data_IF_802403010381
#
_entry.id   IF_802403010381
#
_cell.length_a   1.000
_cell.length_b   1.000
_cell.length_c   1.000
_cell.angle_alpha   90.00
_cell.angle_beta   90.00
_cell.angle_gamma   90.00
#
_symmetry.space_group_name_H-M   'P 1'
#
loop_
_entity.id
_entity.type
_entity.pdbx_description
1 polymer ?
#
# COMPACT_ATOMS: atom_id res chain seq x y z
N UNK A 1 11.55 4.86 7.36
CA UNK A 1 10.95 3.62 6.61
C UNK A 1 11.98 4.20 5.03
N UNK A 2 11.79 5.25 4.49
CA UNK A 2 12.44 5.80 3.13
C UNK A 2 13.87 6.08 3.09
N UNK A 3 14.53 5.72 4.34
CA UNK A 3 16.23 5.62 4.42
C UNK A 3 16.58 4.53 4.04
N UNK A 4 15.74 3.60 5.06
CA UNK A 4 15.58 1.98 5.05
C UNK A 4 15.46 1.30 3.49
N UNK A 5 14.44 2.28 2.87
CA UNK A 5 14.28 1.72 1.52
C UNK A 5 15.34 1.98 0.63
N UNK A 6 15.81 3.07 1.18
CA UNK A 6 16.77 3.63 0.73
C UNK A 6 18.29 2.69 1.07
N UNK A 7 18.48 2.10 1.65
CA UNK A 7 19.69 1.87 1.90
C UNK A 7 19.59 0.00 1.77
N UNK A 8 18.26 -0.68 1.83
CA UNK A 8 17.70 -2.10 1.62
C UNK A 8 16.52 -2.02 0.78
N UNK A 9 16.94 -1.46 -0.41
CA UNK A 9 15.37 -1.93 -1.55
C UNK A 9 15.59 -3.42 -1.68
N UNK A 10 13.62 -3.23 -2.17
CA UNK A 10 13.28 -4.69 -2.57
C UNK A 10 14.10 -5.10 -3.86
N UNK A 11 13.65 -6.48 -3.73
CA UNK A 11 14.19 -7.74 -4.29
C UNK A 11 14.26 -6.96 -5.81
N UNK A 12 15.35 -6.80 -6.23
CA UNK A 12 15.46 -6.47 -7.84
C UNK A 12 15.60 -4.76 -8.17
N UNK A 13 15.05 -4.38 -7.29
CA UNK A 13 15.05 -3.18 -7.25
C UNK A 13 16.69 -1.99 -7.23
N UNK A 14 16.68 -0.80 -7.43
CA UNK A 14 18.30 -0.78 -8.01
C UNK A 14 17.77 1.56 -7.43
N UNK A 15 18.09 1.87 -6.29
CA UNK A 15 17.74 3.02 -5.35
C UNK A 15 18.32 4.10 -6.78
N UNK A 16 17.45 5.34 -7.38
CA UNK A 16 17.75 6.30 -8.46
C UNK A 16 18.57 7.52 -6.95
N UNK A 17 19.74 7.97 -7.79
CA UNK A 17 20.03 9.50 -7.27
C UNK A 17 19.09 10.90 -7.99
N UNK A 18 17.91 10.84 -7.58
CA UNK A 18 17.21 11.78 -8.38
C UNK A 18 17.44 13.42 -7.69
N UNK A 19 16.94 14.49 -8.61
CA UNK A 19 17.35 15.64 -7.79
C UNK A 19 17.06 15.70 -6.35
N UNK A 20 17.31 16.92 -5.56
CA UNK A 20 16.95 16.97 -4.05
C UNK A 20 16.16 15.95 -3.63
N UNK A 21 17.56 14.71 -3.50
CA UNK A 21 16.87 13.84 -2.58
C UNK A 21 15.20 13.13 -3.02
N UNK A 22 14.27 13.47 -4.18
CA UNK A 22 13.36 12.97 -4.56
C UNK A 22 13.80 11.21 -4.55
N UNK A 23 12.84 10.53 -3.68
CA UNK A 23 12.86 9.04 -3.36
C UNK A 23 12.56 8.27 -4.97
N UNK A 24 13.71 7.25 -5.54
CA UNK A 24 13.11 7.18 -6.70
C UNK A 24 13.59 5.42 -6.70
N UNK A 25 13.37 4.63 -7.74
CA UNK A 25 14.27 3.69 -7.77
C UNK A 25 14.06 2.97 -9.45
N UNK A 26 14.70 2.27 -9.99
CA UNK A 26 14.48 1.44 -11.24
C UNK A 26 14.35 -0.53 -10.74
N UNK A 27 13.51 -0.58 -11.46
CA UNK A 27 13.17 -1.65 -11.30
C UNK A 27 12.30 -2.42 -12.86
N UNK A 28 12.48 -4.03 -13.21
CA UNK A 28 11.81 -4.28 -14.30
C UNK A 28 10.37 -4.20 -13.92
N UNK A 29 9.64 -3.78 -14.32
CA UNK A 29 7.92 -3.77 -14.47
C UNK A 29 7.21 -4.50 -16.03
N UNK A 30 6.74 -5.61 -15.37
CA UNK A 30 5.86 -6.57 -15.77
C UNK A 30 4.29 -5.41 -16.39
N UNK A 31 4.40 -4.93 -17.49
CA UNK A 31 3.45 -4.46 -17.79
C UNK A 31 1.58 -5.31 -17.55
N UNK A 32 1.64 -6.71 -17.92
CA UNK A 32 0.49 -7.34 -17.03
C UNK A 32 0.51 -7.33 -14.92
N UNK A 33 1.31 -6.84 -14.71
CA UNK A 33 1.10 -6.98 -13.03
C UNK A 33 -0.19 -5.64 -12.47
N UNK A 34 -0.67 -4.79 -13.77
CA UNK A 34 -1.80 -3.84 -13.04
C UNK A 34 -2.92 -4.45 -13.96
N UNK A 35 -2.86 -5.17 -14.89
CA UNK A 35 -4.27 -5.81 -15.80
C UNK A 35 -4.69 -6.85 -15.10
N UNK A 36 -6.28 -6.78 -15.46
CA UNK A 36 -7.42 -7.37 -15.19
C UNK A 36 -6.97 -8.24 -14.86
N UNK A 37 -7.31 -9.83 -14.26
CA UNK A 37 -7.13 -10.79 -14.33
C UNK A 37 -7.53 -11.94 -15.33
N UNK A 38 -8.45 -11.35 -15.79
CA UNK A 38 -9.39 -12.27 -17.23
C UNK A 38 -8.84 -12.01 -18.32
N UNK A 39 -7.95 -10.48 -18.55
CA UNK A 39 -7.60 -9.90 -19.42
C UNK A 39 -6.23 -10.46 -19.18
N UNK A 40 -5.25 -10.64 -18.60
CA UNK A 40 -4.31 -11.59 -18.06
C UNK A 40 -4.44 -12.64 -18.94
N UNK A 41 -4.95 -13.31 -18.15
CA UNK A 41 -5.42 -14.83 -18.99
C UNK A 41 -5.69 -15.14 -19.92
N UNK A 42 -5.88 -14.42 -21.26
CA UNK A 42 -6.65 -14.29 -22.29
C UNK A 42 -5.06 -14.04 -23.18
N UNK A 43 -4.42 -13.22 -22.91
CA UNK A 43 -2.81 -12.29 -23.21
C UNK A 43 -2.15 -14.07 -22.89
N UNK A 44 -2.17 -14.41 -21.45
CA UNK A 44 -1.20 -15.45 -21.12
C UNK A 44 -1.79 -17.28 -22.08
N UNK A 45 -3.14 -17.11 -23.03
CA UNK A 45 -3.16 -18.00 -23.64
C UNK A 45 -3.24 -17.88 -24.97
N UNK A 46 -1.91 -16.65 -25.29
CA UNK A 46 -1.99 -16.51 -27.04
C UNK A 46 -0.76 -17.41 -26.72
N UNK A 47 -0.83 -18.07 -28.22
CA UNK A 47 0.50 -18.70 -28.95
C UNK A 47 1.52 -17.98 -28.82
N UNK A 48 2.88 -18.34 -28.08
CA UNK A 48 3.90 -18.64 -28.35
C UNK A 48 4.55 -17.34 -27.17
N UNK A 49 3.37 -17.25 -25.92
CA UNK A 49 3.46 -16.57 -25.11
C UNK A 49 4.70 -16.53 -24.62
N UNK A 50 5.39 -17.65 -24.08
CA UNK A 50 6.82 -17.71 -23.25
C UNK A 50 7.94 -17.34 -24.29
N UNK A 51 7.93 -16.62 -25.52
CA UNK A 51 8.90 -16.14 -26.42
C UNK A 51 8.63 -14.85 -26.21
N UNK A 52 7.45 -14.24 -25.86
CA UNK A 52 7.57 -12.61 -26.33
C UNK A 52 7.19 -12.49 -24.93
N UNK A 53 6.60 -12.91 -23.98
CA UNK A 53 6.62 -12.15 -22.36
C UNK A 53 7.06 -11.10 -22.26
N UNK A 54 8.53 -12.16 -21.83
CA UNK A 54 9.85 -11.22 -21.77
C UNK A 54 10.15 -9.63 -22.71
N UNK A 55 8.76 -9.23 -23.17
CA UNK A 55 9.08 -8.05 -24.38
C UNK A 55 7.79 -7.19 -23.44
N UNK A 56 7.31 -7.54 -22.65
CA UNK A 56 6.26 -7.01 -21.76
C UNK A 56 6.71 -6.09 -20.57
N UNK A 57 8.53 -6.99 -19.90
CA UNK A 57 9.15 -6.59 -19.11
C UNK A 57 9.83 -5.41 -19.52
N UNK A 58 9.42 -4.35 -19.03
CA UNK A 58 10.10 -2.82 -18.80
C UNK A 58 11.19 -2.01 -17.91
N UNK A 59 11.85 -1.94 -18.55
CA UNK A 59 13.40 -1.32 -17.32
C UNK A 59 12.11 -0.11 -17.32
N UNK A 60 11.99 0.02 -15.89
CA UNK A 60 11.15 1.55 -15.53
C UNK A 60 12.07 2.51 -14.83
N UNK A 61 11.98 3.54 -14.79
CA UNK A 61 12.43 4.07 -13.72
C UNK A 61 10.92 4.92 -12.47
N UNK A 62 10.85 4.05 -11.27
CA UNK A 62 9.80 5.04 -10.46
C UNK A 62 10.02 5.98 -9.58
N UNK A 63 9.16 7.28 -9.41
CA UNK A 63 9.30 8.14 -8.72
C UNK A 63 8.55 7.79 -7.64
N UNK A 64 8.78 7.45 -6.41
CA UNK A 64 8.35 7.34 -5.09
C UNK A 64 9.09 6.24 -4.47
N UNK A 65 8.09 5.35 -4.02
CA UNK A 65 8.83 4.02 -3.12
C UNK A 65 7.70 3.15 -2.72
N UNK A 66 8.03 2.12 -2.03
CA UNK A 66 6.23 0.90 -2.44
C UNK A 66 6.71 1.13 -0.73
N UNK A 67 7.17 2.14 -0.14
CA UNK A 67 6.88 1.86 1.59
C UNK A 67 6.22 3.09 1.97
N UNK A 68 5.48 4.13 0.95
CA UNK A 68 5.11 5.41 1.55
C UNK A 68 3.63 5.37 0.77
N UNK A 69 2.24 5.67 1.46
CA UNK A 69 1.29 5.50 0.44
C UNK A 69 0.78 6.82 0.10
N UNK A 70 1.35 7.59 -0.07
CA UNK A 70 1.68 8.43 -0.90
C UNK A 70 3.41 9.08 -1.39
N UNK A 71 3.28 9.65 -2.81
CA UNK A 71 4.40 10.31 -3.20
C UNK A 71 4.63 11.65 -2.41
N UNK A 72 5.65 11.52 -2.28
CA UNK A 72 6.43 12.44 -1.16
C UNK A 72 7.52 13.15 -1.80
N UNK A 73 7.18 14.75 -2.61
CA UNK A 73 7.51 15.21 -3.18
C UNK A 73 8.44 16.87 -2.04
N UNK A 74 9.59 17.38 -2.27
CA UNK A 74 10.01 18.72 -1.99
C UNK A 74 8.98 19.63 -1.89
N UNK A 75 8.78 20.14 -0.68
CA UNK A 75 7.58 20.92 -0.98
C UNK A 75 8.38 22.78 -1.52
N UNK A 76 9.59 22.74 -1.64
CA UNK A 76 10.77 23.71 -2.07
C UNK A 76 10.52 24.17 -3.53
N UNK A 77 9.52 22.96 -4.67
CA UNK A 77 9.89 22.83 -5.77
C UNK A 77 8.37 22.80 -6.57
N UNK A 78 7.82 24.12 -7.52
CA UNK A 78 6.78 23.67 -8.29
C UNK A 78 6.72 22.84 -8.80
N UNK A 79 5.61 22.11 -8.51
CA UNK A 79 5.20 20.87 -9.30
C UNK A 79 5.87 21.04 -11.00
N UNK A 80 5.57 22.00 -11.74
CA UNK A 80 5.87 22.47 -13.30
C UNK A 80 7.62 21.87 -13.20
N UNK A 81 8.16 22.61 -12.62
CA UNK A 81 9.80 21.97 -12.19
C UNK A 81 10.40 21.18 -11.92
N UNK A 82 9.52 20.33 -10.74
CA UNK A 82 10.12 19.16 -10.61
C UNK A 82 9.43 18.32 -11.81
N UNK A 83 8.22 18.31 -12.69
CA UNK A 83 8.18 16.95 -13.58
C UNK A 83 8.93 17.50 -15.16
N UNK A 84 8.79 18.54 -15.02
CA UNK A 84 10.15 19.16 -16.53
C UNK A 84 11.82 18.34 -16.05
N UNK A 85 12.00 18.57 -14.70
CA UNK A 85 13.44 18.06 -14.53
C UNK A 85 13.69 16.48 -15.07
N UNK A 86 12.99 15.70 -13.70
CA UNK A 86 12.51 14.57 -14.12
C UNK A 86 12.46 14.13 -15.34
N UNK A 87 11.54 14.80 -15.77
CA UNK A 87 11.60 14.25 -17.70
C UNK A 87 13.17 14.51 -18.30
N UNK A 88 13.33 15.90 -17.83
CA UNK A 88 14.57 15.62 -18.73
C UNK A 88 16.14 14.49 -18.44
N UNK A 89 15.61 14.32 -16.97
CA UNK A 89 16.57 13.63 -16.11
C UNK A 89 16.45 11.95 -16.53
N UNK A 90 15.05 11.58 -16.70
CA UNK A 90 15.33 10.31 -17.12
C UNK A 90 14.01 9.74 -18.81
N UNK A 91 13.57 10.51 -18.75
CA UNK A 91 12.71 10.51 -20.41
C UNK A 91 13.73 10.16 -21.43
N UNK A 92 15.26 10.04 -21.48
CA UNK A 92 15.64 9.62 -22.59
C UNK A 92 16.49 8.42 -22.01
N UNK A 93 16.61 8.55 -20.58
CA UNK A 93 17.08 6.91 -20.11
C UNK A 93 16.59 5.63 -20.26
N UNK A 94 15.31 5.71 -19.66
CA UNK A 94 14.33 4.70 -19.37
C UNK A 94 12.98 4.79 -20.68
N UNK A 95 12.72 3.48 -21.54
CA UNK A 95 11.78 2.82 -21.85
C UNK A 95 10.38 3.93 -21.41
N UNK A 96 10.27 3.82 -20.02
CA UNK A 96 9.22 4.10 -19.17
C UNK A 96 9.47 4.85 -17.83
N UNK A 97 8.83 5.93 -17.72
CA UNK A 97 9.09 6.56 -15.94
C UNK A 97 7.50 6.87 -15.61
N UNK A 98 7.33 6.16 -14.28
CA UNK A 98 6.23 6.18 -13.66
C UNK A 98 6.54 7.29 -12.26
N UNK A 99 6.10 8.44 -11.78
CA UNK A 99 5.13 8.91 -11.01
C UNK A 99 4.22 8.30 -9.92
N UNK A 100 4.49 7.19 -8.91
CA UNK A 100 3.79 6.78 -8.64
C UNK A 100 2.91 7.53 -7.09
N UNK A 101 1.74 6.80 -6.74
CA UNK A 101 0.87 6.89 -5.89
C UNK A 101 0.52 8.63 -5.74
N UNK A 102 0.35 9.41 -6.60
CA UNK A 102 -0.17 10.77 -6.41
C UNK A 102 -1.15 10.94 -6.33
N UNK A 103 -1.90 11.80 -4.88
CA UNK A 103 -3.22 11.41 -4.19
C UNK A 103 -4.05 12.44 -4.95
N UNK A 104 -5.58 11.69 -5.02
CA UNK A 104 -6.41 12.49 -6.10
C UNK A 104 -7.55 12.89 -4.75
N UNK A 105 -7.20 14.14 -4.10
CA UNK A 105 -8.11 14.18 -3.33
C UNK A 105 -8.15 13.66 -1.81
N UNK A 106 -7.36 13.44 -1.04
CA UNK A 106 -7.24 12.66 -0.06
C UNK A 106 -7.63 13.05 1.38
N UNK A 107 -8.72 12.86 1.72
CA UNK A 107 -9.04 13.47 3.20
C UNK A 107 -7.88 13.01 4.88
N UNK A 108 -6.93 12.41 4.30
CA UNK A 108 -5.69 12.00 5.21
C UNK A 108 -4.60 13.07 4.79
N UNK A 109 -4.94 14.06 4.08
CA UNK A 109 -3.77 14.82 4.01
C UNK A 109 -4.08 16.16 3.96
N UNK A 110 -3.53 17.05 4.50
CA UNK A 110 -3.49 19.01 4.54
C UNK A 110 -4.25 19.39 3.25
N UNK A 111 -5.00 20.57 2.77
CA UNK A 111 -5.38 21.37 1.92
C UNK A 111 -4.03 21.70 0.99
N UNK A 112 -2.94 21.84 1.77
CA UNK A 112 -1.55 22.39 0.62
C UNK A 112 -0.83 21.48 -0.13
N UNK A 113 -0.79 20.02 0.39
CA UNK A 113 -0.61 18.90 -0.09
C UNK A 113 -1.54 18.05 -1.23
N UNK A 114 -3.01 18.20 -0.92
CA UNK A 114 -4.02 18.54 -1.93
C UNK A 114 -3.63 19.08 -2.89
N UNK A 115 -3.87 20.00 -3.03
CA UNK A 115 -3.36 21.28 -4.13
C UNK A 115 -2.19 21.02 -5.03
N UNK A 116 -0.80 20.91 -3.79
CA UNK A 116 0.14 20.26 -4.67
C UNK A 116 0.32 19.07 -5.45
N UNK A 117 -0.60 18.54 -5.29
CA UNK A 117 -0.75 16.81 -5.89
C UNK A 117 -1.72 17.04 -6.77
N UNK A 118 -2.87 18.34 -6.88
CA UNK A 118 -3.46 18.81 -8.12
C UNK A 118 -2.52 19.49 -9.51
N UNK A 119 -1.73 20.17 -8.50
CA UNK A 119 -0.83 21.07 -9.53
C UNK A 119 0.13 20.02 -10.23
N UNK A 120 0.52 18.87 -9.48
CA UNK A 120 1.72 17.44 -10.12
C UNK A 120 0.64 17.11 -11.43
N UNK A 121 -0.43 16.51 -11.05
CA UNK A 121 -0.99 15.95 -11.92
C UNK A 121 -1.64 16.81 -13.14
N UNK A 122 -1.64 17.94 -13.44
CA UNK A 122 -1.62 19.15 -13.88
C UNK A 122 -0.54 19.40 -14.75
N UNK A 123 0.51 19.50 -14.39
CA UNK A 123 1.91 19.38 -14.95
C UNK A 123 2.60 18.55 -15.69
N UNK A 124 2.06 17.20 -15.27
CA UNK A 124 2.37 15.56 -15.34
C UNK A 124 1.20 15.88 -16.99
N UNK A 125 0.47 16.12 -16.90
CA UNK A 125 -0.39 16.31 -18.33
C UNK A 125 0.44 16.97 -19.07
N UNK A 126 0.40 18.20 -18.64
CA UNK A 126 1.22 18.95 -19.79
C UNK A 126 2.07 18.49 -20.37
N UNK A 127 3.21 17.65 -19.48
CA UNK A 127 4.64 17.48 -19.79
C UNK A 127 4.16 15.84 -20.95
N UNK A 128 2.92 15.46 -21.07
CA UNK A 128 2.89 14.35 -21.77
C UNK A 128 3.03 12.88 -21.36
N UNK A 129 2.63 12.89 -19.52
CA UNK A 129 2.31 11.71 -19.39
C UNK A 129 1.23 11.12 -19.10
N UNK A 130 0.85 10.02 -19.38
CA UNK A 130 -0.85 9.54 -19.43
C UNK A 130 -1.05 9.17 -17.98
N UNK A 131 -2.13 9.80 -17.19
CA UNK A 131 -2.53 9.37 -15.98
C UNK A 131 -3.21 8.02 -15.83
N UNK A 132 -3.12 7.28 -15.15
CA UNK A 132 -3.47 5.48 -14.74
C UNK A 132 -3.85 5.97 -13.51
N UNK A 133 -5.18 5.56 -12.81
CA UNK A 133 -6.09 5.00 -11.34
C UNK A 133 -4.91 3.90 -11.36
N UNK A 134 -4.30 4.37 -9.66
CA UNK A 134 -3.59 3.68 -8.80
C UNK A 134 -4.79 2.78 -7.57
N UNK A 135 -4.21 2.21 -6.79
CA UNK A 135 -4.78 1.76 -6.36
C UNK A 135 -5.85 2.25 -4.81
N UNK A 136 -6.95 1.58 -4.61
CA UNK A 136 -8.02 2.31 -3.28
C UNK A 136 -7.25 2.08 -1.96
N UNK A 137 -6.88 3.42 -1.20
CA UNK A 137 -5.94 3.60 0.26
C UNK A 137 -7.65 3.41 1.03
N UNK A 138 -7.63 2.08 1.76
CA UNK A 138 -8.17 2.41 2.68
C UNK A 138 -7.92 2.83 3.91
N UNK A 139 -9.00 3.67 4.81
CA UNK A 139 -8.64 4.28 6.13
C UNK A 139 -10.15 3.81 6.69
N UNK A 140 -10.03 4.95 8.43
CA UNK A 140 -11.27 4.80 8.97
C UNK A 140 -11.38 5.71 9.94
N UNK A 141 -12.24 6.93 9.73
CA UNK A 141 -12.07 7.77 10.52
C UNK A 141 -11.83 7.64 12.01
N UNK A 142 -11.26 8.23 13.21
CA UNK A 142 -11.20 7.40 14.58
C UNK A 142 -12.12 8.62 14.95
N UNK A 143 -13.59 8.39 15.12
CA UNK A 143 -14.85 9.63 15.25
C UNK A 143 -15.79 8.71 16.02
N UNK A 144 -15.57 7.76 16.56
CA UNK A 144 -16.28 7.19 17.71
C UNK A 144 -15.33 6.73 18.60
N UNK A 145 -16.13 6.99 20.32
CA UNK A 145 -15.77 6.90 21.28
C UNK A 145 -15.62 5.03 21.95
N UNK A 146 -16.07 4.02 21.10
CA UNK A 146 -15.58 2.65 21.26
C UNK A 146 -15.44 2.42 19.89
N UNK A 147 -14.96 0.58 20.20
CA UNK A 147 -15.51 -0.30 19.80
C UNK A 147 -16.73 -0.59 19.04
N UNK A 148 -17.06 -0.68 19.78
CA UNK A 148 -18.62 -1.48 20.09
C UNK A 148 -19.56 0.11 19.13
N UNK A 149 -19.06 1.31 19.48
CA UNK A 149 -19.96 2.07 18.54
C UNK A 149 -19.50 1.94 16.93
N UNK A 150 -18.27 1.95 17.04
CA UNK A 150 -17.56 1.64 15.71
C UNK A 150 -18.56 0.49 14.67
N UNK A 151 -18.52 -0.79 15.32
CA UNK A 151 -19.30 -1.85 14.84
C UNK A 151 -20.71 -1.44 14.78
N UNK A 152 -21.22 -0.78 16.19
CA UNK A 152 -22.55 0.09 15.46
C UNK A 152 -23.84 0.28 14.49
N UNK A 153 -22.45 1.18 13.58
CA UNK A 153 -22.48 1.63 12.41
C UNK A 153 -22.56 0.77 11.39
N UNK A 154 -22.41 -0.53 11.73
CA UNK A 154 -22.41 -1.44 10.78
C UNK A 154 -23.44 -2.13 10.39
N UNK A 155 -23.68 -3.18 9.38
CA UNK A 155 -25.46 -3.91 9.48
C UNK A 155 -25.38 -4.94 10.68
N UNK A 156 -26.44 -4.97 11.18
CA UNK A 156 -26.45 -6.48 12.07
C UNK A 156 -25.84 -7.69 11.66
N UNK A 157 -25.73 -8.46 10.44
CA UNK A 157 -25.62 -9.41 10.13
C UNK A 157 -23.62 -9.37 10.34
N UNK A 158 -22.99 -7.78 9.60
CA UNK A 158 -22.01 -7.88 9.60
C UNK A 158 -20.99 -7.49 11.06
N UNK A 159 -21.71 -7.12 11.69
CA UNK A 159 -21.53 -6.43 13.48
C UNK A 159 -21.74 -8.63 14.14
N UNK A 160 -22.74 -8.72 14.04
CA UNK A 160 -22.54 -10.55 14.32
C UNK A 160 -21.65 -11.24 14.30
N UNK A 161 -21.37 -11.16 12.81
CA UNK A 161 -19.98 -12.70 12.08
C UNK A 161 -18.33 -11.62 12.98
N UNK A 162 -18.48 -10.18 12.64
CA UNK A 162 -17.32 -9.50 13.34
C UNK A 162 -17.57 -9.94 14.70
N UNK A 163 -18.03 -10.11 15.87
CA UNK A 163 -18.16 -10.36 16.78
C UNK A 163 -17.49 -11.44 17.50
N UNK A 164 -18.06 -12.75 16.49
CA UNK A 164 -18.58 -14.09 16.29
C UNK A 164 -17.02 -14.31 16.39
N UNK A 165 -15.74 -13.82 15.50
CA UNK A 165 -14.75 -13.96 14.97
C UNK A 165 -13.68 -12.97 16.24
N UNK A 166 -14.23 -11.64 16.86
CA UNK A 166 -13.17 -11.49 17.81
C UNK A 166 -13.56 -11.84 19.15
N UNK A 167 -14.02 -13.27 19.35
CA UNK A 167 -14.16 -13.63 20.58
C UNK A 167 -13.25 -14.88 20.85
N UNK A 168 -12.22 -15.12 19.65
CA UNK A 168 -11.41 -15.99 19.09
C UNK A 168 -9.66 -15.28 19.87
N UNK A 169 -9.92 -13.61 20.39
CA UNK A 169 -9.19 -13.19 20.95
C UNK A 169 -8.65 -13.29 22.56
N UNK A 170 -9.74 -14.43 23.01
CA UNK A 170 -9.80 -14.48 24.42
C UNK A 170 -8.74 -15.87 24.47
N UNK A 171 -8.11 -16.56 23.24
CA UNK A 171 -7.48 -17.90 23.35
C UNK A 171 -6.35 -16.84 22.76
N UNK A 172 -5.74 -15.78 22.42
CA UNK A 172 -4.26 -15.05 22.57
C UNK A 172 -4.09 -14.55 23.42
N UNK A 173 -3.12 -14.51 23.31
CA UNK A 173 -1.80 -13.41 24.11
C UNK A 173 -1.89 -12.44 23.21
N UNK A 174 -2.11 -10.98 23.22
CA UNK A 174 -1.58 -9.91 22.48
C UNK A 174 -0.62 -9.12 23.34
N UNK A 175 0.21 -8.85 22.42
CA UNK A 175 1.19 -8.05 22.93
C UNK A 175 1.87 -7.19 21.95
N UNK A 176 1.81 -5.50 22.70
CA UNK A 176 2.25 -4.74 22.10
C UNK A 176 3.89 -3.94 22.38
N UNK A 177 4.57 -4.10 20.98
CA UNK A 177 5.77 -4.28 21.60
C UNK A 177 6.23 -2.91 20.21
N UNK A 178 7.17 -1.84 20.79
CA UNK A 178 7.54 0.00 20.06
C UNK A 178 8.76 -1.54 19.28
N UNK A 179 8.65 -0.81 18.15
CA UNK A 179 10.44 -0.77 17.83
C UNK A 179 11.15 -0.74 18.31
N UNK A 180 12.57 -0.95 17.86
CA UNK A 180 13.84 -0.63 18.81
C UNK A 180 13.68 -1.26 19.98
N UNK A 181 12.71 -2.06 20.07
CA UNK A 181 12.45 -3.17 21.80
C UNK A 181 14.13 -4.04 21.67
N UNK A 182 14.42 -4.61 22.95
CA UNK A 182 15.67 -5.62 22.85
C UNK A 182 15.57 -6.75 22.47
N UNK A 183 14.62 -7.04 22.61
CA UNK A 183 14.05 -8.21 21.61
C UNK A 183 14.58 -8.38 20.17
N UNK A 184 14.14 -7.37 19.62
CA UNK A 184 14.81 -7.01 18.35
C UNK A 184 15.89 -7.50 17.78
N UNK A 185 16.90 -7.21 18.89
CA UNK A 185 18.46 -7.69 18.95
C UNK A 185 18.60 -8.73 18.66
N UNK A 186 17.87 -10.00 18.33
CA UNK A 186 17.85 -11.33 17.98
C UNK A 186 17.16 -11.83 16.82
N UNK A 187 18.73 -12.42 15.98
CA UNK A 187 18.36 -12.17 15.02
C UNK A 187 17.37 -13.61 14.47
N UNK A 188 17.22 -14.26 15.48
CA UNK A 188 16.30 -15.99 15.43
C UNK A 188 14.80 -15.07 15.32
N UNK A 189 14.61 -14.27 16.34
CA UNK A 189 12.99 -13.72 15.94
C UNK A 189 12.91 -12.40 14.81
N UNK A 190 13.80 -11.91 14.51
CA UNK A 190 13.57 -11.46 12.58
C UNK A 190 13.66 -12.33 11.84
N UNK A 191 14.16 -13.69 12.01
CA UNK A 191 13.82 -14.29 10.57
C UNK A 191 12.52 -15.18 11.07
N UNK A 192 12.04 -14.96 12.58
CA UNK A 192 10.79 -15.60 12.54
C UNK A 192 9.66 -14.80 11.68
N UNK A 193 9.64 -13.50 12.16
CA UNK A 193 9.03 -12.37 11.70
C UNK A 193 9.04 -12.16 10.25
N UNK A 194 10.15 -12.46 9.18
CA UNK A 194 10.56 -12.25 8.27
C UNK A 194 9.74 -13.34 7.11
N UNK A 195 9.85 -14.41 8.20
CA UNK A 195 9.43 -15.88 7.50
C UNK A 195 7.74 -15.40 7.38
N UNK A 196 6.86 -15.23 8.63
CA UNK A 196 5.58 -14.70 8.43
C UNK A 196 5.17 -13.70 7.53
N UNK A 197 5.91 -12.83 7.35
CA UNK A 197 5.84 -11.83 5.83
C UNK A 197 6.30 -12.39 4.73
N UNK A 198 6.86 -13.34 4.62
CA UNK A 198 7.17 -14.24 3.46
C UNK A 198 5.58 -15.47 3.00
N UNK A 199 5.17 -15.60 4.09
CA UNK A 199 3.83 -16.29 3.83
C UNK A 199 2.43 -15.69 3.35
N UNK A 200 2.44 -14.40 4.13
CA UNK A 200 2.07 -13.29 3.30
C UNK A 200 1.98 -13.05 2.01
N UNK A 201 2.76 -12.54 1.67
CA UNK A 201 3.86 -12.53 0.25
C UNK A 201 3.24 -13.28 -0.80
N UNK A 202 3.60 -14.40 -0.23
CA UNK A 202 3.56 -15.55 -1.47
C UNK A 202 2.01 -16.14 -1.73
N UNK A 203 1.24 -15.47 -0.92
CA UNK A 203 -0.83 -15.47 -1.03
C UNK A 203 -0.92 -14.78 -1.62
N UNK A 204 0.30 -13.65 -2.02
CA UNK A 204 -0.74 -12.44 -2.41
C UNK A 204 -0.79 -12.34 -3.81
N UNK A 205 -1.44 -11.73 -4.52
CA UNK A 205 -1.90 -11.45 -6.25
C UNK A 205 -0.86 -10.84 -6.72
N UNK A 206 -0.31 -10.08 -5.94
CA UNK A 206 0.63 -9.13 -6.68
C UNK A 206 2.06 -9.10 -5.85
N UNK A 207 3.02 -9.79 -6.78
CA UNK A 207 4.42 -10.00 -6.60
C UNK A 207 5.03 -8.55 -7.19
N UNK A 208 5.83 -7.81 -6.72
CA UNK A 208 6.68 -6.39 -6.96
C UNK A 208 7.52 -5.89 -6.08
N UNK A 209 7.19 -5.78 -4.99
CA UNK A 209 8.27 -5.68 -3.91
C UNK A 209 8.54 -6.41 -2.90
N UNK A 210 9.05 -7.40 -2.76
CA UNK A 210 9.55 -8.22 -1.81
C UNK A 210 10.48 -7.66 -1.05
N UNK A 211 10.26 -7.10 -0.05
CA UNK A 211 11.46 -6.42 0.90
C UNK A 211 12.73 -7.46 1.50
N UNK A 212 13.29 -7.17 1.52
CA UNK A 212 14.62 -7.92 1.75
C UNK A 212 13.97 -8.24 3.68
N UNK A 213 15.20 -9.22 3.83
CA UNK A 213 15.33 -9.49 5.16
C UNK A 213 16.10 -7.93 5.99
N UNK A 214 17.38 -7.76 5.71
CA UNK A 214 17.73 -6.54 6.53
C UNK A 214 16.87 -5.18 6.07
N UNK A 215 15.79 -5.32 5.51
CA UNK A 215 14.96 -3.81 5.57
C UNK A 215 14.27 -3.93 7.37
N UNK A 216 13.64 -5.29 7.19
CA UNK A 216 13.06 -5.96 8.09
C UNK A 216 13.75 -6.21 9.61
N UNK A 217 15.09 -6.23 9.40
CA UNK A 217 16.01 -6.06 10.37
C UNK A 217 15.93 -4.44 11.20
N UNK A 218 15.83 -3.91 10.17
CA UNK A 218 16.19 -2.26 10.62
C UNK A 218 15.27 -1.52 10.77
N UNK A 219 13.62 -2.01 10.38
CA UNK A 219 12.48 -1.40 10.20
C UNK A 219 12.38 -2.22 12.26
N UNK A 220 12.48 -2.89 12.66
CA UNK A 220 12.13 -3.69 13.83
C UNK A 220 13.03 -2.94 15.00
N UNK A 221 14.61 -2.65 14.02
CA UNK A 221 15.39 -2.21 15.25
C UNK A 221 15.49 -0.41 15.19
N UNK A 222 14.46 0.27 14.63
CA UNK A 222 14.78 1.24 14.68
C UNK A 222 13.60 2.01 15.89
N UNK A 223 14.33 2.28 16.93
CA UNK A 223 13.55 2.60 17.69
C UNK A 223 12.71 4.17 17.81
N UNK A 224 13.72 5.37 16.36
CA UNK A 224 12.81 6.29 16.70
C UNK A 224 11.89 6.29 15.71
N UNK A 225 11.30 5.42 15.43
CA UNK A 225 10.32 5.24 13.53
C UNK A 225 8.94 5.57 14.11
N UNK A 226 8.47 5.45 16.02
CA UNK A 226 7.68 5.29 16.33
C UNK A 226 6.71 4.27 15.67
N UNK A 227 7.08 3.52 15.55
CA UNK A 227 6.55 1.90 14.60
C UNK A 227 6.00 1.10 16.47
N UNK A 228 5.02 -0.06 16.20
CA UNK A 228 4.41 -0.47 16.83
C UNK A 228 4.09 -1.93 16.44
N UNK A 229 4.41 -3.03 17.25
CA UNK A 229 4.26 -4.05 16.48
C UNK A 229 3.20 -4.72 17.45
N UNK A 230 2.47 -5.22 16.97
CA UNK A 230 1.39 -6.05 17.52
C UNK A 230 1.49 -7.64 17.62
N UNK A 231 2.05 -8.46 18.14
CA UNK A 231 1.97 -9.64 18.52
C UNK A 231 0.95 -10.50 18.67
N UNK A 232 0.72 -11.63 17.72
CA UNK A 232 -0.27 -12.25 18.38
C UNK A 232 -0.01 -14.08 18.52
N UNK A 233 0.41 -14.33 20.10
CA UNK A 233 0.32 -15.38 20.05
C UNK A 233 -0.81 -16.74 20.65
N UNK A 234 -0.47 -17.43 20.73
CA UNK A 234 -1.11 -18.84 20.96
C UNK A 234 -0.28 -20.08 21.07
N UNK A 235 -0.61 -20.27 22.95
CA UNK A 235 0.49 -21.18 23.22
C UNK A 235 1.58 -20.56 23.42
N UNK A 236 2.22 -19.60 24.23
CA UNK A 236 3.42 -18.69 23.80
C UNK A 236 4.17 -19.26 22.25
N UNK A 237 3.61 -19.21 21.24
CA UNK A 237 4.14 -19.50 19.70
C UNK A 237 3.37 -18.25 19.14
N UNK A 238 4.32 -17.67 18.36
CA UNK A 238 3.93 -16.35 17.53
C UNK A 238 2.67 -17.25 16.01
N UNK A 239 1.83 -16.68 15.99
CA UNK A 239 0.93 -16.90 15.09
C UNK A 239 0.95 -15.82 14.24
N UNK A 240 0.69 -15.20 14.59
CA UNK A 240 0.92 -13.79 13.24
C UNK A 240 1.59 -12.44 14.08
N UNK A 241 1.43 -11.48 13.63
CA UNK A 241 1.71 -9.88 13.70
C UNK A 241 1.70 -8.62 12.68
N UNK A 242 1.13 -7.87 13.39
CA UNK A 242 1.08 -6.32 12.49
C UNK A 242 2.16 -5.58 12.89
N UNK A 243 3.04 -4.63 12.52
CA UNK A 243 3.38 -3.51 12.14
C UNK A 243 2.77 -2.31 11.75
N UNK A 244 2.69 -1.49 12.79
CA UNK A 244 1.93 -0.19 12.77
C UNK A 244 3.19 1.12 12.76
N UNK A 245 2.94 2.38 12.19
CA UNK A 245 3.32 3.36 12.28
C UNK A 245 2.73 4.26 12.95
N UNK A 246 2.88 5.43 14.25
CA UNK A 246 2.48 6.55 14.32
C UNK A 246 2.71 7.75 13.54
N UNK A 247 2.20 8.22 12.69
CA UNK A 247 2.69 9.53 11.98
C UNK A 247 1.61 10.42 11.68
N UNK A 248 1.55 11.80 11.83
CA UNK A 248 0.70 13.02 11.88
C UNK A 248 -0.82 12.78 12.26
N UNK A 249 -0.42 12.20 13.46
CA UNK A 249 -1.57 11.96 14.72
C UNK A 249 -2.36 10.58 13.86
N UNK A 250 -1.95 9.62 13.06
CA UNK A 250 -2.62 8.58 12.40
C UNK A 250 -1.85 7.25 12.43
N UNK A 251 -2.77 6.30 12.76
CA UNK A 251 -1.98 4.88 12.51
C UNK A 251 -2.23 4.63 11.20
N UNK A 252 -0.99 4.00 10.52
CA UNK A 252 -0.75 3.79 9.65
C UNK A 252 -0.32 1.69 9.78
N UNK A 253 -0.78 1.02 9.43
CA UNK A 253 -0.76 -0.16 9.29
C UNK A 253 0.35 -0.57 8.23
N UNK A 254 1.14 -1.36 7.87
CA UNK A 254 2.06 -1.56 7.06
C UNK A 254 2.66 -2.38 6.82
N UNK A 255 2.82 -3.86 7.32
CA UNK A 255 3.34 -5.00 7.31
C UNK A 255 2.25 -6.17 7.72
N UNK A 256 1.66 -7.40 7.32
CA UNK A 256 1.15 -8.28 8.33
C UNK A 256 2.31 -9.15 7.98
N UNK A 257 2.47 -10.58 9.08
CA UNK A 257 2.83 -11.99 9.08
C UNK A 257 2.13 -12.70 9.67
N UNK A 258 1.79 -13.81 9.03
CA UNK A 258 0.78 -14.76 9.63
C UNK A 258 1.54 -15.97 9.05
N UNK A 259 1.06 -17.03 10.19
CA UNK A 259 1.00 -18.53 10.02
C UNK A 259 0.17 -19.07 9.66
N UNK A 260 0.30 -19.65 8.36
CA UNK A 260 -1.20 -20.89 8.45
C UNK A 260 -0.76 -22.25 8.49
N UNK A 261 -2.04 -22.59 8.44
CA UNK A 261 -3.53 -22.31 8.66
C UNK A 261 -3.90 -22.04 10.10
N UNK A 262 -3.14 -21.44 11.29
CA UNK A 262 -3.60 -20.97 12.59
C UNK A 262 -4.31 -19.55 12.19
N UNK A 263 -3.32 -18.84 11.81
CA UNK A 263 -3.91 -17.01 11.52
C UNK A 263 -5.32 -17.56 11.22
N UNK A 264 -5.38 -17.88 9.56
CA UNK A 264 -7.15 -18.19 9.41
C UNK A 264 -8.12 -18.71 10.81
N UNK A 265 -7.94 -19.96 11.35
CA UNK A 265 -8.62 -20.08 12.59
C UNK A 265 -8.70 -19.79 13.60
N UNK A 266 -7.92 -18.46 13.69
CA UNK A 266 -8.49 -17.73 15.00
C UNK A 266 -8.42 -16.05 14.06
N UNK A 267 -8.98 -16.24 13.00
CA UNK A 267 -9.71 -15.37 11.91
C UNK A 267 -8.61 -13.81 12.60
N UNK A 268 -7.39 -13.76 12.58
CA UNK A 268 -6.04 -12.94 12.88
C UNK A 268 -6.82 -11.65 12.11
N UNK A 269 -6.55 -11.82 10.87
CA UNK A 269 -6.65 -10.13 9.97
C UNK A 269 -7.85 -9.13 10.84
N UNK A 270 -9.12 -10.14 11.38
CA UNK A 270 -10.23 -9.21 11.63
C UNK A 270 -9.87 -8.70 13.56
N UNK A 271 -8.80 -9.43 14.03
CA UNK A 271 -8.86 -9.21 15.44
C UNK A 271 -7.67 -7.99 15.08
N UNK A 272 -6.77 -8.51 14.34
CA UNK A 272 -6.02 -7.11 13.93
C UNK A 272 -6.59 -5.75 14.07
N UNK A 273 -7.46 -6.04 12.97
CA UNK A 273 -8.37 -4.90 12.50
C UNK A 273 -9.19 -3.99 13.80
N UNK A 274 -9.38 -4.58 14.53
CA UNK A 274 -10.63 -4.42 15.75
C UNK A 274 -8.75 -3.47 17.09
N UNK A 275 -8.13 -4.34 17.04
CA UNK A 275 -7.29 -3.68 17.91
C UNK A 275 -6.61 -2.67 17.44
N UNK A 276 -6.31 -2.17 16.09
CA UNK A 276 -5.64 -1.35 15.70
C UNK A 276 -6.65 0.27 16.14
N UNK A 277 -7.68 -0.46 15.80
CA UNK A 277 -8.40 0.69 16.11
C UNK A 277 -9.19 0.81 17.32
N UNK A 278 -8.79 0.11 18.43
CA UNK A 278 -8.66 -0.02 19.74
C UNK A 278 -7.55 1.07 20.49
N UNK A 279 -6.15 0.47 19.53
CA UNK A 279 -5.37 1.06 19.71
C UNK A 279 -4.88 2.81 18.96
N UNK A 280 -5.82 2.84 18.15
CA UNK A 280 -5.64 4.47 17.43
C UNK A 280 -6.76 5.32 18.69
N UNK A 281 -7.57 4.96 19.14
CA UNK A 281 -8.92 5.34 19.81
C UNK A 281 -8.29 5.82 21.18
N UNK A 282 -7.48 5.06 22.01
CA UNK A 282 -7.10 5.02 23.08
C UNK A 282 -5.79 6.06 23.04
N UNK A 283 -5.51 6.21 22.11
CA UNK A 283 -3.99 7.25 21.65
C UNK A 283 -4.53 8.43 21.51
N UNK A 284 -5.76 9.15 21.15
CA UNK A 284 -6.21 10.27 20.04
C UNK A 284 -6.09 10.27 19.08
N UNK A 285 -5.64 9.12 18.53
CA UNK A 285 -5.17 9.25 16.99
C UNK A 285 -6.87 9.94 15.98
N UNK A 286 -6.75 10.14 14.74
CA UNK A 286 -7.45 10.86 13.93
C UNK A 286 -8.00 9.78 13.00
N UNK A 287 -7.09 9.03 12.33
CA UNK A 287 -7.59 8.07 11.35
C UNK A 287 -6.91 6.32 11.58
N UNK A 288 -7.47 5.40 10.93
CA UNK A 288 -6.73 4.22 11.15
C UNK A 288 -6.58 4.21 9.77
N UNK A 289 -5.12 4.20 8.88
CA UNK A 289 -4.93 3.56 7.99
C UNK A 289 -4.47 2.36 7.03
N UNK A 290 -5.71 1.72 6.77
CA UNK A 290 -5.70 0.12 6.66
C UNK A 290 -4.98 -0.21 5.56
N UNK A 291 -3.69 0.84 4.81
CA UNK A 291 -2.95 0.39 3.58
C UNK A 291 -4.14 -0.17 2.24
N UNK A 292 -3.51 -0.69 0.97
CA UNK A 292 -3.99 -0.55 -0.43
C UNK A 292 -4.61 -2.01 -0.70
N UNK A 293 -4.34 -3.52 -0.05
CA UNK A 293 -4.80 -4.21 -0.80
C UNK A 293 -5.90 -4.53 -0.01
N UNK A 294 -6.88 -5.60 -0.71
CA UNK A 294 -7.80 -6.55 0.19
C UNK A 294 -9.12 -5.43 0.52
N UNK A 295 -9.53 -4.70 -0.87
CA UNK A 295 -10.96 -3.83 -0.81
C UNK A 295 -11.90 -4.43 -0.19
N UNK A 296 -12.68 -5.10 -0.68
CA UNK A 296 -13.59 -5.92 -0.40
C UNK A 296 -13.98 -6.44 1.21
N UNK A 297 -12.60 -7.07 1.59
CA UNK A 297 -12.71 -7.38 2.96
C UNK A 297 -12.37 -6.29 4.29
N UNK A 298 -11.69 -4.80 3.52
CA UNK A 298 -11.78 -3.93 3.95
C UNK A 298 -13.01 -3.26 4.12
N UNK A 299 -13.94 -2.65 3.18
CA UNK A 299 -15.42 -2.45 3.09
C UNK A 299 -16.18 -3.21 3.79
N UNK A 300 -16.12 -4.49 3.80
CA UNK A 300 -17.05 -5.57 5.13
C UNK A 300 -16.92 -5.00 6.27
N UNK A 301 -15.64 -4.47 6.70
CA UNK A 301 -15.14 -4.06 7.83
C UNK A 301 -15.40 -2.57 8.26
N UNK A 302 -15.89 -1.83 7.09
CA UNK A 302 -16.71 -0.37 7.62
C UNK A 302 -15.77 0.49 6.71
N UNK A 303 -14.39 0.32 6.13
CA UNK A 303 -13.40 0.96 5.35
C UNK A 303 -14.00 2.18 4.63
N UNK A 304 -13.55 3.11 5.01
CA UNK A 304 -13.76 4.51 3.58
C UNK A 304 -12.56 3.87 2.38
N UNK A 305 -12.17 4.86 1.57
CA UNK A 305 -11.41 4.89 0.03
C UNK A 305 -10.86 6.21 0.54
N UNK A 306 -9.91 6.26 0.00
CA UNK A 306 -9.17 7.55 -1.15
C UNK A 306 -8.33 6.71 -2.11
N UNK A 307 -8.08 7.17 -2.97
CA UNK A 307 -7.86 6.91 -4.07
C UNK A 307 -6.42 7.86 -4.54
N UNK A 308 -5.44 6.99 -5.40
CA UNK A 308 -4.17 7.63 -6.11
C UNK A 308 -4.23 7.43 -7.69
N UNK A 309 -3.25 8.02 -8.27
CA UNK A 309 -3.28 8.13 -9.61
C UNK A 309 -2.08 7.74 -9.58
N UNK A 310 -1.26 7.01 -11.02
CA UNK A 310 0.06 7.21 -11.50
C UNK A 310 0.42 8.27 -12.38
N UNK A 311 1.10 8.46 -12.69
CA UNK A 311 1.37 9.23 -14.38
C UNK A 311 2.85 8.79 -14.94
N UNK A 312 2.19 8.42 -16.18
CA UNK A 312 3.30 7.30 -16.77
C UNK A 312 3.92 7.95 -18.27
N UNK A 313 4.90 8.23 -18.32
CA UNK A 313 5.55 8.53 -19.34
C UNK A 313 6.26 7.13 -20.03
N UNK A 314 5.70 7.24 -21.32
CA UNK A 314 6.51 6.17 -22.37
C UNK A 314 6.97 6.89 -23.35
N UNK A 315 8.19 6.89 -23.70
CA UNK A 315 9.61 7.36 -24.29
C UNK A 315 9.11 7.37 -25.37
N UNK A 316 8.48 6.24 -26.11
CA UNK A 316 8.10 6.12 -27.53
C UNK A 316 6.65 6.74 -27.47
N UNK A 317 6.40 7.71 -29.02
CA UNK A 317 5.11 8.43 -28.86
C UNK A 317 4.07 8.01 -29.92
N UNK A 318 4.51 6.86 -29.99
CA UNK A 318 2.70 5.88 -30.92
C UNK A 318 2.03 4.58 -29.58
N UNK A 319 3.39 4.39 -28.66
CA UNK A 319 2.84 3.64 -27.52
C UNK A 319 2.50 4.19 -26.69
N UNK A 320 2.69 5.74 -26.36
CA UNK A 320 2.47 6.55 -25.79
C UNK A 320 0.59 7.32 -25.56
N UNK A 321 0.36 7.15 -27.24
CA UNK A 321 -0.60 7.64 -27.46
C UNK A 321 -1.66 6.19 -27.63
N UNK A 322 -0.85 4.92 -27.97
CA UNK A 322 -1.68 3.70 -27.55
C UNK A 322 -2.02 3.46 -25.81
N UNK A 323 -1.47 3.84 -25.29
CA UNK A 323 -1.68 3.83 -23.53
C UNK A 323 -2.74 4.58 -23.27
N UNK A 324 -2.92 6.34 -24.04
CA UNK A 324 -3.89 6.88 -23.03
C UNK A 324 -4.89 6.75 -23.94
N UNK A 325 -5.13 5.80 -24.43
CA UNK A 325 -6.51 4.97 -25.97
C UNK A 325 -6.73 4.01 -24.49
N UNK A 326 -6.02 3.14 -24.18
CA UNK A 326 -6.45 2.28 -23.27
C UNK A 326 -6.16 2.34 -21.61
N UNK A 327 -5.94 3.88 -21.38
CA UNK A 327 -5.96 3.90 -19.58
C UNK A 327 -7.19 3.58 -19.27
N UNK A 328 -7.97 3.64 -19.81
CA UNK A 328 -9.43 3.16 -18.58
C UNK A 328 -9.62 1.58 -18.65
N UNK A 329 -8.83 0.92 -19.54
CA UNK A 329 -8.80 -0.67 -18.73
C UNK A 329 -8.08 -0.86 -17.27
N UNK A 330 -6.96 -0.07 -16.82
CA UNK A 330 -6.64 0.00 -15.74
C UNK A 330 -7.51 0.47 -14.54
N UNK A 331 -8.60 0.78 -14.66
CA UNK A 331 -9.07 1.55 -13.19
C UNK A 331 -9.94 -0.08 -13.03
N UNK A 332 -9.47 -0.95 -12.19
CA UNK A 332 -9.97 -1.72 -11.41
C UNK A 332 -10.81 -1.38 -10.11
N UNK A 333 -10.19 -1.04 -9.42
CA UNK A 333 -10.50 0.02 -8.20
C UNK A 333 -11.55 0.83 -8.07
N UNK A 334 -11.32 1.49 -8.74
CA UNK A 334 -12.84 2.54 -8.72
C UNK A 334 -13.82 2.29 -9.46
N UNK A 335 -13.94 1.33 -10.65
CA UNK A 335 -14.80 0.54 -10.97
C UNK A 335 -15.62 -0.12 -9.99
N UNK A 336 -14.73 -0.93 -9.35
CA UNK A 336 -15.40 -1.66 -7.85
C UNK A 336 -16.40 -0.64 -6.80
N UNK A 337 -15.73 0.35 -6.82
CA UNK A 337 -16.02 1.04 -5.69
C UNK A 337 -17.50 2.02 -5.84
N UNK A 338 -17.51 2.65 -7.57
CA UNK A 338 -18.45 3.02 -7.93
C UNK A 338 -19.60 1.64 -8.18
N UNK A 339 -19.73 0.65 -8.49
CA UNK A 339 -20.66 -0.55 -8.07
C UNK A 339 -21.20 -0.65 -7.12
N UNK A 340 -20.77 -0.33 -5.64
CA UNK A 340 -21.10 -0.38 -4.52
C UNK A 340 -21.75 1.04 -4.04
N UNK A 341 -21.67 1.99 -4.31
CA UNK A 341 -22.09 3.58 -3.92
C UNK A 341 -23.57 3.86 -4.70
N UNK A 342 -24.29 2.91 -5.49
CA UNK A 342 -25.91 3.22 -5.52
C UNK A 342 -26.39 2.77 -4.46
N UNK A 343 -26.19 1.76 -3.99
CA UNK A 343 -27.00 1.15 -2.61
C UNK A 343 -27.11 1.53 -1.65
N UNK A 344 -26.52 2.82 -1.14
CA UNK A 344 -26.59 3.62 0.19
C UNK A 344 -27.07 4.88 -0.36
N UNK A 345 -27.69 4.92 -1.53
CA UNK A 345 -27.88 6.50 -1.61
C UNK A 345 -30.00 6.12 -1.54
N UNK A 346 -30.33 5.07 -1.78
CA UNK A 346 -31.72 5.13 -1.40
C UNK A 346 -32.26 4.50 -0.52
N UNK A 347 -31.51 4.91 0.96
CA UNK A 347 -32.41 4.45 1.76
C UNK A 347 -32.04 6.08 3.19
N UNK A 348 -32.97 6.71 3.03
CA UNK A 348 -33.18 7.92 3.73
C UNK A 348 -34.57 8.35 3.61
#
# INVERSE_FOLDING_TARGET
>A
MIDQFSAHPPDGFQVLRLPQATPGFEAEFDLLTTVDGSLKRRIESLPLYRHWSKWLRVRTAFIGTTVSEYALFPAAWSARSLVKRLRKALGWCYPMMIIKDIPQHSPLLDDSANRYAERLLEACKAEGFVLVEGQALAYVPIDFTSVEEYLGRLSSSRRKDIRRKWRKREDLTIREVPTGDAQFQLDALIDEYYRLYLNVYDQSEIHFDRLSREFFEQMLRDAGSGGMVFEYRHEDRLIGYNVCFVHDGKLIDKYIGLQYPEARSFNLYFISWLINLDYALSHGLTHYVAGWTDPEIKSYLGASFTFTCHAVYVRNALLRGLARRFSRYFESDRQWSDRREPANRSGS
#
